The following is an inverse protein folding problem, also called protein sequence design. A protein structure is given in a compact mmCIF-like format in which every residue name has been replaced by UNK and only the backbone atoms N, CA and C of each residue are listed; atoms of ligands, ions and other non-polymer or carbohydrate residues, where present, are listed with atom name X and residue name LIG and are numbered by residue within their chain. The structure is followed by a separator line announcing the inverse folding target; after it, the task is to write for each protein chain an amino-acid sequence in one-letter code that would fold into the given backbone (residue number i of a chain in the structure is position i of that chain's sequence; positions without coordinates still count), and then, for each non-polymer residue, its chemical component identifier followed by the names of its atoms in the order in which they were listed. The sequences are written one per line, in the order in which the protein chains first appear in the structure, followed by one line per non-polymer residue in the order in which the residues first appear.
data_IF_677725937153
#
_entry.id   IF_677725937153
#
_cell.length_a   1.000
_cell.length_b   1.000
_cell.length_c   1.000
_cell.angle_alpha   90.00
_cell.angle_beta   90.00
_cell.angle_gamma   90.00
#
_symmetry.space_group_name_H-M   'P 1'
#
loop_
_entity.id
_entity.type
_entity.pdbx_description
1 polymer ?
#
# COMPACT_ATOMS: atom_id res chain seq x y z
N UNK A 1 -13.90 -112.68 12.54
CA UNK A 1 -14.45 -112.22 13.84
C UNK A 1 -13.33 -112.63 15.35
N UNK A 2 -12.74 -112.04 15.07
CA UNK A 2 -11.15 -111.70 16.10
C UNK A 2 -11.40 -110.21 16.46
N UNK A 3 -11.59 -109.60 17.86
CA UNK A 3 -11.34 -108.34 17.64
C UNK A 3 -9.85 -108.20 18.01
N UNK A 4 -9.16 -107.06 17.79
CA UNK A 4 -7.77 -105.97 18.45
C UNK A 4 -7.78 -105.49 19.98
N UNK A 5 -7.75 -105.79 21.25
CA UNK A 5 -7.43 -105.25 21.71
C UNK A 5 -6.30 -104.04 21.72
N UNK A 6 -6.76 -102.82 22.29
CA UNK A 6 -5.63 -101.79 21.87
C UNK A 6 -4.34 -101.62 22.98
N UNK A 7 -3.43 -101.12 22.46
CA UNK A 7 -2.13 -100.83 23.12
C UNK A 7 -2.14 -99.48 23.99
N UNK A 8 -2.87 -99.25 24.79
CA UNK A 8 -2.69 -97.83 25.67
C UNK A 8 -1.32 -97.91 25.80
N UNK A 9 -0.47 -97.32 25.27
CA UNK A 9 1.06 -96.68 26.08
C UNK A 9 1.03 -95.16 26.61
N UNK A 10 2.35 -94.89 27.04
CA UNK A 10 2.12 -93.92 28.42
C UNK A 10 2.90 -92.77 27.73
N UNK A 11 2.54 -91.80 26.79
CA UNK A 11 3.20 -90.92 26.95
C UNK A 11 2.53 -89.49 27.33
N UNK A 12 3.04 -89.16 28.34
CA UNK A 12 2.72 -88.20 29.33
C UNK A 12 4.05 -87.61 29.45
N UNK A 13 4.27 -86.60 30.08
CA UNK A 13 5.16 -85.89 30.36
C UNK A 13 7.12 -86.21 29.47
N UNK A 14 6.75 -85.71 28.58
CA UNK A 14 8.42 -84.97 28.09
C UNK A 14 8.19 -83.73 28.21
N UNK A 15 8.70 -83.10 28.75
CA UNK A 15 9.33 -81.38 29.45
C UNK A 15 9.08 -81.12 28.20
N UNK A 16 9.16 -79.87 27.90
CA UNK A 16 9.00 -79.02 26.68
C UNK A 16 9.83 -78.05 26.65
N UNK A 17 11.30 -78.71 25.35
CA UNK A 17 12.43 -78.30 24.56
C UNK A 17 12.78 -76.74 25.49
N UNK A 18 13.56 -76.67 25.85
CA UNK A 18 14.25 -75.49 26.15
C UNK A 18 14.18 -74.44 25.13
N UNK A 19 14.38 -74.43 23.86
CA UNK A 19 14.55 -74.16 22.49
C UNK A 19 13.32 -73.66 21.93
N UNK A 20 12.16 -74.20 22.58
CA UNK A 20 10.91 -74.12 22.14
C UNK A 20 9.94 -72.65 22.74
N UNK A 21 10.64 -72.93 24.21
CA UNK A 21 10.53 -72.16 25.44
C UNK A 21 11.15 -70.91 24.77
N UNK A 22 12.34 -70.83 24.64
CA UNK A 22 13.40 -69.26 24.17
C UNK A 22 12.80 -69.26 22.69
N UNK A 23 12.53 -69.61 21.95
CA UNK A 23 11.77 -69.47 20.64
C UNK A 23 10.64 -68.41 20.62
N UNK A 24 9.64 -69.31 21.51
CA UNK A 24 8.27 -68.35 22.28
C UNK A 24 8.64 -66.95 23.11
N UNK A 25 9.83 -66.87 24.15
CA UNK A 25 9.76 -66.19 24.97
C UNK A 25 10.67 -64.75 23.88
N UNK A 26 11.65 -65.35 23.06
CA UNK A 26 11.49 -63.91 22.43
C UNK A 26 10.75 -63.19 21.44
N UNK A 27 10.27 -62.26 22.10
CA UNK A 27 9.14 -61.25 21.38
C UNK A 27 9.41 -60.73 20.26
N UNK A 28 8.71 -61.33 18.97
CA UNK A 28 8.39 -61.04 17.56
C UNK A 28 7.66 -59.54 17.40
N UNK A 29 7.43 -58.78 18.46
CA UNK A 29 7.13 -56.95 18.04
C UNK A 29 7.86 -56.68 16.91
N UNK A 30 7.68 -56.80 15.65
CA UNK A 30 7.72 -55.84 14.31
C UNK A 30 8.82 -54.37 14.64
N UNK A 31 9.92 -55.35 14.50
CA UNK A 31 11.21 -54.78 14.24
C UNK A 31 11.27 -54.54 12.99
N UNK A 32 10.37 -53.84 12.28
CA UNK A 32 10.41 -54.06 10.75
C UNK A 32 11.04 -52.68 10.16
N UNK A 33 10.73 -51.35 10.45
CA UNK A 33 10.98 -50.08 10.01
C UNK A 33 10.64 -49.07 11.24
N UNK A 34 12.09 -48.11 10.86
CA UNK A 34 11.86 -47.17 12.02
C UNK A 34 10.74 -45.71 10.93
N UNK A 35 10.42 -44.94 11.65
CA UNK A 35 9.43 -44.16 10.26
C UNK A 35 10.66 -43.02 9.90
N UNK A 36 10.68 -42.55 8.69
CA UNK A 36 11.29 -41.60 7.78
C UNK A 36 10.36 -40.22 7.88
N UNK A 37 11.03 -39.38 8.38
CA UNK A 37 10.73 -38.36 8.55
C UNK A 37 11.39 -37.72 7.09
N UNK A 38 11.15 -36.04 7.84
CA UNK A 38 11.45 -35.04 6.05
C UNK A 38 12.93 -35.07 6.07
N UNK A 39 14.19 -35.80 6.62
CA UNK A 39 15.19 -35.67 6.41
C UNK A 39 15.93 -36.91 7.17
N UNK A 40 15.15 -38.44 7.08
CA UNK A 40 15.90 -39.70 7.28
C UNK A 40 15.00 -40.29 8.21
N UNK A 41 15.18 -41.28 9.18
CA UNK A 41 14.55 -41.43 10.34
C UNK A 41 14.81 -40.95 10.93
N UNK A 42 13.74 -41.34 11.96
CA UNK A 42 13.20 -40.67 13.40
C UNK A 42 14.50 -40.99 14.57
N UNK A 43 15.19 -39.96 14.71
CA UNK A 43 16.28 -40.15 15.83
C UNK A 43 16.16 -40.92 17.35
N UNK A 44 14.78 -40.58 17.74
CA UNK A 44 13.93 -41.06 18.99
C UNK A 44 13.78 -42.19 18.95
N UNK A 45 13.32 -43.43 18.03
CA UNK A 45 13.07 -44.34 17.40
C UNK A 45 14.27 -45.09 17.24
N UNK A 46 15.29 -44.60 16.94
CA UNK A 46 16.44 -45.00 16.23
C UNK A 46 17.33 -45.19 18.16
N UNK A 47 17.77 -43.77 18.41
CA UNK A 47 18.17 -43.95 19.90
C UNK A 47 17.38 -44.80 20.61
N UNK A 48 16.17 -45.03 20.98
CA UNK A 48 15.24 -45.83 21.64
C UNK A 48 15.51 -47.20 21.39
N UNK A 49 16.13 -47.82 19.74
CA UNK A 49 15.91 -49.72 19.65
C UNK A 49 17.46 -49.61 19.99
N UNK A 50 18.18 -48.69 19.75
CA UNK A 50 19.83 -48.53 19.77
C UNK A 50 19.92 -48.93 21.84
N UNK A 51 19.22 -48.34 22.17
CA UNK A 51 18.87 -48.42 24.03
C UNK A 51 19.01 -49.88 24.02
N UNK A 52 17.63 -50.28 23.60
CA UNK A 52 17.15 -51.72 23.67
C UNK A 52 18.22 -53.02 23.41
N UNK A 53 18.81 -52.58 22.46
CA UNK A 53 19.64 -53.43 21.77
C UNK A 53 20.96 -53.78 22.58
N UNK A 54 21.60 -52.30 23.11
CA UNK A 54 22.44 -52.62 24.33
C UNK A 54 22.29 -52.90 25.60
N UNK A 55 21.05 -52.78 25.80
CA UNK A 55 20.71 -54.09 27.12
C UNK A 55 20.26 -54.94 26.92
N UNK A 56 19.94 -55.36 25.74
CA UNK A 56 20.03 -57.20 25.19
C UNK A 56 21.78 -58.17 25.15
N UNK A 57 22.31 -56.59 24.62
CA UNK A 57 23.63 -57.36 24.76
C UNK A 57 24.43 -57.60 25.93
N UNK A 58 24.19 -56.84 27.10
CA UNK A 58 24.55 -56.55 27.83
C UNK A 58 23.81 -57.84 29.02
N UNK A 59 22.79 -58.09 29.05
CA UNK A 59 21.47 -59.07 29.44
C UNK A 59 22.42 -60.55 29.10
N UNK A 60 22.84 -60.90 27.75
CA UNK A 60 23.17 -61.97 26.95
C UNK A 60 24.98 -62.27 27.29
N UNK A 61 25.34 -61.04 27.54
CA UNK A 61 26.99 -61.04 28.14
C UNK A 61 27.31 -61.73 29.83
N UNK A 62 25.80 -60.94 30.13
CA UNK A 62 26.01 -61.45 31.81
C UNK A 62 25.22 -63.07 31.81
N UNK A 63 24.21 -63.72 31.25
CA UNK A 63 23.73 -64.86 30.97
C UNK A 63 25.11 -65.82 30.57
N UNK A 64 25.83 -65.38 29.53
CA UNK A 64 26.76 -66.22 29.12
C UNK A 64 27.97 -66.18 30.22
N UNK A 65 28.52 -65.15 31.24
CA UNK A 65 28.97 -65.45 32.06
C UNK A 65 28.99 -65.92 32.99
N UNK A 66 27.42 -66.20 33.38
CA UNK A 66 27.29 -67.11 34.59
C UNK A 66 26.90 -68.46 33.71
N UNK A 67 26.83 -68.62 32.50
CA UNK A 67 27.06 -70.09 32.17
C UNK A 67 28.25 -70.88 32.33
N UNK A 68 29.33 -69.48 32.15
CA UNK A 68 30.91 -69.97 31.91
C UNK A 68 30.89 -70.14 33.66
N UNK A 69 30.95 -69.74 34.53
CA UNK A 69 31.09 -70.04 35.91
C UNK A 69 30.55 -71.03 36.20
N UNK A 70 29.50 -71.88 35.58
CA UNK A 70 28.79 -72.91 36.25
C UNK A 70 29.31 -74.08 35.60
N UNK A 71 29.66 -73.87 34.19
CA UNK A 71 30.78 -74.75 33.38
C UNK A 71 31.92 -75.00 34.38
N UNK A 72 32.48 -73.88 34.46
CA UNK A 72 33.58 -73.64 35.27
C UNK A 72 33.97 -74.56 37.05
N UNK A 73 32.63 -74.49 37.75
CA UNK A 73 32.58 -75.11 39.05
C UNK A 73 31.72 -76.78 38.81
N UNK A 74 31.10 -76.89 37.63
CA UNK A 74 30.62 -78.29 37.35
C UNK A 74 32.46 -79.27 36.70
N UNK A 75 33.00 -78.44 36.33
CA UNK A 75 34.31 -79.06 35.94
C UNK A 75 35.31 -79.01 37.02
N UNK A 76 35.33 -78.42 37.70
CA UNK A 76 35.69 -78.50 39.03
C UNK A 76 35.42 -79.43 40.21
N UNK A 77 34.06 -79.49 40.30
CA UNK A 77 33.24 -80.40 40.93
C UNK A 77 33.77 -82.14 40.53
N UNK A 78 33.64 -82.49 39.26
CA UNK A 78 34.43 -83.55 38.53
C UNK A 78 35.57 -83.76 38.64
N UNK A 79 36.64 -82.67 38.67
CA UNK A 79 38.17 -82.88 39.02
C UNK A 79 38.42 -83.47 39.88
N UNK A 80 36.94 -83.10 41.10
CA UNK A 80 37.31 -83.29 42.72
C UNK A 80 36.91 -84.62 42.94
N UNK A 81 35.74 -85.56 42.08
CA UNK A 81 35.46 -86.67 42.28
C UNK A 81 36.58 -87.85 41.64
N UNK A 82 37.15 -87.00 40.80
CA UNK A 82 38.38 -88.64 40.17
C UNK A 82 39.37 -88.39 41.13
N UNK A 83 39.55 -87.35 41.81
CA UNK A 83 41.04 -87.05 42.71
C UNK A 83 40.09 -87.78 43.84
N UNK A 84 39.31 -88.14 44.23
CA UNK A 84 38.39 -89.20 45.48
C UNK A 84 39.27 -90.62 44.99
N UNK A 85 38.47 -90.52 43.73
CA UNK A 85 38.27 -91.84 43.07
C UNK A 85 39.62 -92.61 43.02
N UNK A 86 40.97 -91.70 42.99
CA UNK A 86 42.24 -91.83 42.48
C UNK A 86 43.04 -92.33 43.89
N UNK A 87 42.27 -91.25 44.81
CA UNK A 87 43.14 -91.70 45.98
C UNK A 87 42.69 -92.81 46.96
N UNK A 88 41.26 -92.92 46.62
CA UNK A 88 40.55 -94.83 46.92
C UNK A 88 41.72 -95.79 46.24
N UNK A 89 41.70 -95.61 45.08
CA UNK A 89 42.38 -96.63 44.49
C UNK A 89 43.66 -96.71 44.98
N UNK A 90 44.51 -96.41 45.17
CA UNK A 90 45.97 -95.87 45.95
C UNK A 90 46.33 -96.36 47.27
N UNK A 91 44.70 -96.11 47.65
CA UNK A 91 45.07 -96.87 49.11
C UNK A 91 44.48 -98.32 49.25
N UNK A 92 44.15 -98.70 48.31
CA UNK A 92 43.43 -100.38 47.71
C UNK A 92 44.84 -101.20 47.49
N UNK A 93 45.41 -100.51 46.49
CA UNK A 93 47.07 -100.57 46.17
C UNK A 93 47.45 -100.82 47.29
N UNK A 94 48.12 -100.19 47.93
CA UNK A 94 48.89 -100.33 49.23
C UNK A 94 48.42 -101.25 50.05
N UNK A 95 47.09 -101.06 50.35
CA UNK A 95 46.36 -102.56 50.99
C UNK A 95 46.48 -103.51 50.86
N UNK A 96 46.58 -103.73 49.23
CA UNK A 96 46.77 -105.39 48.47
C UNK A 96 48.63 -105.48 48.67
N UNK A 97 49.17 -104.82 48.76
CA UNK A 97 50.67 -104.64 48.53
C UNK A 97 51.29 -105.15 50.19
N UNK A 98 50.48 -104.87 51.33
CA UNK A 98 50.83 -104.96 52.74
C UNK A 98 50.08 -106.46 53.09
N UNK A 99 49.13 -106.71 52.11
CA UNK A 99 48.93 -108.43 51.79
C UNK A 99 49.89 -109.19 51.34
N UNK A 100 50.11 -108.65 50.29
CA UNK A 100 51.59 -109.63 49.28
C UNK A 100 52.33 -110.29 50.62
N UNK A 101 52.90 -108.88 51.34
CA UNK A 101 54.46 -108.82 51.98
C UNK A 101 53.57 -109.55 53.00
N UNK A 102 52.85 -109.07 53.86
CA UNK A 102 52.29 -110.67 54.76
C UNK A 102 52.48 -111.76 54.48
N UNK A 103 52.01 -111.87 53.41
CA UNK A 103 51.83 -113.44 52.62
C UNK A 103 53.64 -113.68 52.52
N UNK A 104 54.15 -112.99 52.00
CA UNK A 104 55.86 -113.60 52.23
C UNK A 104 56.35 -113.57 53.26
N UNK A 105 56.27 -112.36 54.39
CA UNK A 105 56.78 -112.53 55.92
C UNK A 105 56.41 -114.05 56.11
N UNK A 106 54.77 -114.13 55.88
CA UNK A 106 54.57 -115.69 56.75
C UNK A 106 54.92 -116.79 56.35
N UNK A 107 55.21 -117.16 54.29
CA UNK A 107 56.34 -118.22 54.09
C UNK A 107 57.73 -117.77 54.57
N UNK A 108 57.75 -116.56 54.87
CA UNK A 108 59.48 -117.17 55.01
C UNK A 108 59.66 -117.10 56.64
N UNK A 109 58.77 -116.89 57.55
CA UNK A 109 58.57 -117.66 58.88
C UNK A 109 58.20 -119.11 59.06
N UNK A 110 57.43 -119.49 58.00
CA UNK A 110 57.07 -121.11 58.13
C UNK A 110 58.45 -121.30 57.04
N UNK A 111 58.87 -121.07 56.53
CA UNK A 111 60.57 -121.66 55.75
C UNK A 111 62.01 -121.66 56.92
N UNK A 112 61.47 -120.68 57.55
CA UNK A 112 62.46 -120.88 59.32
C UNK A 112 62.10 -121.97 60.52
N UNK A 113 60.61 -122.12 60.48
CA UNK A 113 61.03 -122.76 61.13
C UNK A 113 60.77 -124.38 60.66
N UNK A 114 60.57 -124.30 59.48
CA UNK A 114 61.07 -125.45 58.72
C UNK A 114 63.02 -126.12 58.81
N UNK A 115 63.41 -125.17 58.84
CA UNK A 115 65.00 -124.60 58.62
C UNK A 115 65.47 -125.08 60.64
N UNK A 116 64.46 -124.51 60.96
CA UNK A 116 65.11 -124.68 62.98
C UNK A 116 64.20 -125.79 63.70
N UNK A 117 63.80 -126.35 62.67
CA UNK A 117 62.67 -128.26 63.01
C UNK A 117 63.77 -128.71 64.23
N UNK A 118 64.14 -128.87 65.67
CA UNK A 118 64.83 -129.66 65.99
C UNK A 118 65.16 -131.13 65.48
N UNK A 119 66.28 -131.82 64.89
CA UNK A 119 66.54 -132.89 64.39
C UNK A 119 66.68 -133.88 65.56
N UNK A 120 65.49 -135.25 65.79
CA UNK A 120 65.68 -135.45 67.34
C UNK A 120 66.64 -136.72 66.93
N UNK A 121 67.37 -136.84 68.05
CA UNK A 121 68.53 -137.53 68.25
C UNK A 121 67.78 -138.29 69.04
N UNK A 122 67.51 -139.95 68.72
CA UNK A 122 67.88 -141.03 69.81
C UNK A 122 67.16 -142.21 68.89
N UNK A 123 66.30 -142.74 67.81
CA UNK A 123 65.51 -143.26 67.75
C UNK A 123 65.14 -143.36 66.14
N UNK A 124 65.59 -144.24 65.14
CA UNK A 124 65.59 -144.18 63.50
C UNK A 124 65.53 -142.80 63.24
N UNK A 125 67.07 -142.32 63.47
CA UNK A 125 67.40 -140.83 62.28
C UNK A 125 66.85 -141.19 61.12
N UNK A 126 65.81 -140.79 60.39
CA UNK A 126 65.78 -141.12 58.67
C UNK A 126 67.10 -141.40 58.29
N UNK A 127 66.81 -142.57 57.73
CA UNK A 127 68.85 -142.74 56.97
C UNK A 127 68.76 -141.54 56.19
N UNK A 128 70.03 -141.13 55.58
CA UNK A 128 69.79 -140.57 54.31
C UNK A 128 69.47 -140.83 53.24
N UNK A 129 69.18 -141.83 52.58
CA UNK A 129 68.16 -142.60 51.78
C UNK A 129 66.69 -142.05 51.93
N UNK A 130 66.80 -141.70 53.26
CA UNK A 130 64.35 -141.22 53.68
C UNK A 130 64.85 -140.17 53.56
N UNK A 131 65.55 -138.85 54.31
CA UNK A 131 65.29 -137.75 54.52
C UNK A 131 65.54 -137.56 52.50
N UNK A 132 66.52 -138.48 51.79
CA UNK A 132 66.88 -137.85 50.20
C UNK A 132 65.57 -138.07 49.74
N UNK A 133 65.16 -139.12 50.08
CA UNK A 133 63.09 -139.42 49.37
C UNK A 133 62.36 -138.23 49.95
N UNK A 134 62.40 -137.86 51.33
CA UNK A 134 61.03 -137.21 51.36
C UNK A 134 61.55 -135.59 51.14
N UNK A 135 63.30 -134.98 50.58
CA UNK A 135 63.30 -134.04 49.64
C UNK A 135 62.93 -134.37 48.69
N UNK A 136 63.21 -135.36 48.14
CA UNK A 136 62.75 -135.64 46.66
C UNK A 136 61.13 -136.27 46.19
N UNK A 137 60.46 -136.10 47.63
CA UNK A 137 59.12 -136.17 47.35
C UNK A 137 58.64 -134.55 47.23
N UNK A 138 59.24 -134.02 48.00
CA UNK A 138 59.16 -132.31 48.22
C UNK A 138 59.62 -131.96 47.39
N UNK A 139 60.19 -132.04 46.06
CA UNK A 139 60.99 -131.83 45.17
C UNK A 139 59.87 -132.46 44.12
N UNK A 140 59.12 -132.91 43.86
CA UNK A 140 58.72 -133.69 42.70
C UNK A 140 57.23 -133.27 42.97
N UNK A 141 56.95 -132.77 44.64
CA UNK A 141 55.84 -132.45 44.62
C UNK A 141 55.78 -130.79 44.83
N UNK A 142 57.06 -129.98 44.68
CA UNK A 142 56.94 -128.71 44.25
C UNK A 142 57.14 -128.38 42.79
N UNK A 143 57.63 -129.32 42.26
CA UNK A 143 57.66 -129.65 40.77
C UNK A 143 56.42 -129.65 40.13
N UNK A 144 55.49 -130.62 40.86
CA UNK A 144 53.96 -130.41 40.30
C UNK A 144 53.38 -129.28 41.19
N UNK A 145 53.60 -128.30 42.18
CA UNK A 145 53.19 -126.97 42.09
C UNK A 145 53.42 -126.10 41.31
N UNK A 146 54.61 -126.37 41.21
CA UNK A 146 54.90 -125.00 40.01
C UNK A 146 54.30 -125.40 38.91
N UNK A 147 54.49 -126.58 38.31
CA UNK A 147 53.90 -126.78 37.06
C UNK A 147 51.91 -126.23 36.95
N UNK A 148 51.63 -126.93 38.04
CA UNK A 148 50.27 -126.01 38.07
C UNK A 148 50.13 -124.85 38.50
N UNK A 149 50.67 -124.26 38.55
CA UNK A 149 51.14 -122.93 39.09
C UNK A 149 51.10 -122.08 37.45
N UNK A 150 51.94 -122.88 36.92
CA UNK A 150 52.55 -122.30 35.79
C UNK A 150 51.01 -122.72 34.71
N UNK A 151 50.35 -123.48 34.75
CA UNK A 151 49.45 -123.97 33.93
C UNK A 151 48.37 -122.86 34.03
N UNK A 152 47.96 -122.98 35.61
CA UNK A 152 47.12 -121.35 36.14
C UNK A 152 47.41 -120.04 35.61
N UNK A 153 48.76 -119.83 35.69
CA UNK A 153 49.39 -118.58 35.44
C UNK A 153 48.89 -118.62 34.00
N UNK A 154 48.99 -119.79 32.73
CA UNK A 154 49.00 -119.31 31.63
C UNK A 154 47.65 -119.57 31.15
N UNK A 155 46.83 -119.96 31.94
CA UNK A 155 45.24 -120.19 31.94
C UNK A 155 44.86 -118.59 32.63
N UNK A 156 45.69 -118.03 33.30
CA UNK A 156 44.90 -116.55 33.48
C UNK A 156 45.32 -115.76 32.79
N UNK A 157 46.75 -115.30 31.98
CA UNK A 157 47.25 -114.64 31.26
C UNK A 157 46.44 -114.89 30.23
N UNK A 158 45.58 -116.23 29.50
CA UNK A 158 45.13 -116.20 28.04
C UNK A 158 43.61 -115.48 28.36
N UNK A 159 42.84 -116.07 29.69
CA UNK A 159 41.44 -115.58 29.89
C UNK A 159 41.79 -113.67 30.07
N UNK A 160 43.33 -113.34 30.81
CA UNK A 160 43.02 -111.78 30.60
C UNK A 160 43.38 -111.45 29.37
N UNK A 161 43.86 -112.40 28.57
CA UNK A 161 44.12 -111.73 26.82
C UNK A 161 42.80 -111.71 26.03
N UNK A 162 42.39 -112.90 26.40
CA UNK A 162 40.50 -112.89 25.52
C UNK A 162 39.93 -112.03 26.15
N UNK A 163 40.00 -111.62 27.61
CA UNK A 163 38.83 -110.36 27.80
C UNK A 163 39.16 -109.10 27.73
N UNK A 164 40.41 -108.62 27.53
CA UNK A 164 40.84 -107.28 26.68
C UNK A 164 40.61 -107.77 25.41
N UNK A 165 40.53 -108.67 24.93
CA UNK A 165 40.22 -108.74 23.36
C UNK A 165 38.95 -108.46 22.81
N UNK A 166 38.31 -108.73 23.76
CA UNK A 166 36.95 -108.43 23.65
C UNK A 166 36.63 -107.03 24.00
N UNK A 167 36.79 -106.69 25.58
CA UNK A 167 36.56 -105.21 25.66
C UNK A 167 37.36 -103.98 24.78
N UNK A 168 38.76 -104.47 23.90
CA UNK A 168 39.13 -103.41 22.71
C UNK A 168 38.15 -103.77 21.60
N UNK A 169 37.39 -105.10 21.30
CA UNK A 169 36.61 -105.20 20.23
C UNK A 169 34.96 -104.49 20.48
N UNK A 170 34.82 -104.44 21.92
CA UNK A 170 33.03 -103.65 22.37
C UNK A 170 33.63 -102.57 22.26
N UNK A 171 35.02 -101.71 22.59
CA UNK A 171 34.78 -100.61 22.07
C UNK A 171 35.24 -99.89 20.89
N UNK A 172 35.86 -100.74 20.34
CA UNK A 172 36.45 -100.81 18.78
C UNK A 172 34.51 -100.43 17.94
N UNK A 173 33.67 -101.04 18.20
CA UNK A 173 32.31 -101.28 17.57
C UNK A 173 31.58 -100.16 18.39
N UNK A 174 31.57 -99.90 19.91
CA UNK A 174 31.07 -98.70 20.24
C UNK A 174 31.30 -96.80 19.56
N UNK A 175 32.54 -97.22 19.45
CA UNK A 175 33.25 -95.70 19.04
C UNK A 175 33.08 -95.79 17.68
N UNK A 176 32.76 -97.01 16.23
CA UNK A 176 32.31 -96.78 15.23
C UNK A 176 30.58 -96.40 15.29
N UNK A 177 29.63 -97.55 16.21
CA UNK A 177 28.37 -96.90 16.28
C UNK A 177 28.71 -95.35 16.82
N UNK A 178 29.21 -94.58 17.48
CA UNK A 178 28.88 -93.21 17.96
C UNK A 178 29.80 -92.28 16.82
N UNK A 179 31.04 -92.83 16.11
CA UNK A 179 31.06 -91.96 14.85
C UNK A 179 30.08 -91.84 13.81
N UNK A 180 29.70 -93.24 13.50
CA UNK A 180 28.71 -93.06 12.24
C UNK A 180 27.24 -92.56 12.83
N UNK A 181 26.84 -92.54 14.26
CA UNK A 181 25.92 -91.72 15.02
C UNK A 181 26.30 -90.02 14.41
N UNK A 182 27.41 -89.38 14.98
CA UNK A 182 27.58 -88.44 14.82
C UNK A 182 27.89 -87.79 13.45
N UNK A 183 28.15 -88.40 12.92
CA UNK A 183 28.03 -88.31 10.94
C UNK A 183 26.60 -88.10 10.50
N UNK A 184 25.82 -89.18 10.87
CA UNK A 184 24.16 -89.27 10.40
C UNK A 184 23.62 -88.01 10.83
N UNK A 185 24.00 -87.67 12.11
CA UNK A 185 23.45 -86.06 12.84
C UNK A 185 24.16 -84.77 12.35
N UNK A 186 25.29 -84.85 11.82
CA UNK A 186 26.24 -84.02 11.20
C UNK A 186 25.57 -83.54 9.80
N UNK A 187 25.24 -84.65 8.70
CA UNK A 187 24.47 -84.87 7.60
C UNK A 187 22.86 -84.39 7.53
N UNK A 188 22.31 -84.67 8.49
CA UNK A 188 21.01 -84.09 9.10
C UNK A 188 21.06 -82.72 9.21
N UNK A 189 22.10 -82.02 9.97
CA UNK A 189 22.07 -80.52 10.37
C UNK A 189 22.17 -79.93 9.17
N UNK A 190 23.99 -80.05 8.10
CA UNK A 190 23.30 -80.18 6.96
C UNK A 190 22.67 -79.64 6.02
N UNK A 191 21.90 -80.57 5.75
CA UNK A 191 20.68 -80.81 5.13
C UNK A 191 19.59 -79.82 5.62
N UNK A 192 19.07 -79.78 7.16
CA UNK A 192 18.51 -78.61 7.22
C UNK A 192 18.53 -77.34 6.92
N UNK A 193 19.91 -77.04 7.51
CA UNK A 193 20.89 -75.77 7.04
C UNK A 193 20.79 -75.24 5.44
N UNK A 194 20.86 -76.19 4.70
CA UNK A 194 20.53 -75.89 2.95
C UNK A 194 19.58 -75.85 3.10
N UNK A 195 18.66 -76.29 3.42
CA UNK A 195 16.82 -76.48 3.14
C UNK A 195 16.25 -74.96 3.69
N UNK A 196 16.78 -74.61 5.00
CA UNK A 196 16.77 -73.56 5.17
C UNK A 196 16.73 -72.60 5.06
N UNK A 197 18.61 -72.12 4.24
CA UNK A 197 19.03 -71.15 3.98
C UNK A 197 18.50 -70.84 1.84
N UNK A 198 18.21 -71.85 1.27
CA UNK A 198 17.71 -71.96 0.36
C UNK A 198 16.12 -71.13 0.01
N UNK A 199 15.27 -71.87 1.60
CA UNK A 199 13.92 -71.10 2.06
C UNK A 199 14.17 -69.77 1.78
N UNK A 200 15.24 -69.30 2.97
CA UNK A 200 15.71 -67.75 2.93
C UNK A 200 16.17 -67.44 2.01
N UNK A 201 17.12 -67.52 1.12
CA UNK A 201 16.87 -67.07 -0.36
C UNK A 201 15.91 -66.62 -1.07
N UNK A 202 15.28 -67.68 -1.22
CA UNK A 202 14.07 -67.90 -2.13
C UNK A 202 12.88 -66.62 -1.46
N UNK A 203 13.09 -66.60 -0.04
CA UNK A 203 12.09 -65.53 0.51
C UNK A 203 12.66 -63.79 0.60
N UNK A 204 13.89 -63.06 0.46
CA UNK A 204 14.56 -62.38 0.12
C UNK A 204 14.55 -62.13 -1.75
N UNK A 205 14.62 -63.01 -2.53
CA UNK A 205 14.18 -62.87 -3.77
C UNK A 205 12.73 -62.25 -3.65
N UNK A 206 11.61 -63.02 -2.93
CA UNK A 206 10.36 -62.78 -3.26
C UNK A 206 10.17 -61.36 -2.81
N UNK A 207 10.73 -60.85 -1.89
CA UNK A 207 10.33 -59.62 -1.04
C UNK A 207 11.37 -58.57 -1.65
N UNK A 208 12.08 -58.53 -2.35
CA UNK A 208 13.28 -57.63 -3.27
C UNK A 208 12.29 -57.68 -4.82
N UNK A 209 11.45 -58.79 -5.23
CA UNK A 209 10.78 -58.70 -6.56
C UNK A 209 9.69 -57.45 -6.51
N UNK A 210 9.21 -57.65 -5.19
CA UNK A 210 7.93 -57.03 -4.36
C UNK A 210 7.49 -55.78 -4.52
N UNK A 211 9.31 -55.50 -3.47
CA UNK A 211 10.06 -54.18 -3.50
C UNK A 211 9.95 -53.48 -4.38
N UNK A 212 10.96 -54.09 -5.98
CA UNK A 212 10.76 -53.51 -7.10
C UNK A 212 9.65 -53.41 -8.09
N UNK A 213 8.95 -53.86 -8.13
CA UNK A 213 7.44 -53.68 -8.40
C UNK A 213 6.72 -52.77 -7.65
N UNK A 214 6.79 -52.54 -6.53
CA UNK A 214 6.08 -50.85 -5.64
C UNK A 214 6.76 -50.12 -5.98
N UNK A 215 8.31 -50.49 -6.06
CA UNK A 215 8.80 -48.66 -6.35
C UNK A 215 8.79 -49.03 -8.20
N UNK A 216 8.03 -49.61 -9.32
CA UNK A 216 7.88 -49.57 -10.27
C UNK A 216 6.26 -48.92 -10.52
N UNK A 217 5.36 -49.24 -9.71
CA UNK A 217 4.50 -49.08 -9.57
C UNK A 217 4.25 -47.73 -8.80
N UNK A 218 4.67 -46.60 -8.19
CA UNK A 218 5.17 -45.57 -7.44
C UNK A 218 6.02 -44.78 -8.60
N UNK A 219 6.59 -45.36 -8.79
CA UNK A 219 7.37 -44.36 -10.45
C UNK A 219 6.26 -44.08 -11.25
N UNK A 220 5.54 -45.10 -11.67
CA UNK A 220 4.03 -44.84 -12.71
C UNK A 220 3.47 -43.81 -12.42
N UNK A 221 2.84 -44.50 -10.98
CA UNK A 221 1.85 -43.12 -10.15
C UNK A 221 2.44 -41.75 -10.79
N UNK A 222 3.47 -41.59 -9.79
CA UNK A 222 4.55 -40.40 -9.90
C UNK A 222 4.35 -39.53 -11.09
N UNK A 223 4.57 -40.56 -12.63
CA UNK A 223 4.92 -39.65 -13.68
C UNK A 223 2.86 -39.80 -14.35
N UNK A 224 2.48 -40.22 -13.67
CA UNK A 224 0.74 -39.62 -14.25
C UNK A 224 0.75 -38.69 -13.58
N UNK A 225 0.76 -38.48 -12.11
CA UNK A 225 0.47 -37.67 -11.32
C UNK A 225 1.33 -36.39 -12.01
N UNK A 226 2.36 -36.02 -12.26
CA UNK A 226 3.09 -35.18 -13.09
C UNK A 226 2.77 -35.10 -14.17
N UNK A 227 2.42 -35.58 -15.21
CA UNK A 227 1.82 -35.31 -16.31
C UNK A 227 0.12 -34.64 -16.23
N UNK A 228 -0.72 -35.20 -15.55
CA UNK A 228 -2.16 -34.50 -14.92
C UNK A 228 -1.44 -32.81 -14.61
N UNK A 229 -0.63 -32.92 -13.65
CA UNK A 229 -0.39 -31.40 -13.36
C UNK A 229 0.45 -30.43 -13.90
N UNK A 230 1.03 -31.09 -15.05
CA UNK A 230 1.46 -30.24 -16.29
C UNK A 230 0.06 -30.31 -17.46
N UNK A 231 -0.59 -30.89 -17.19
CA UNK A 231 -1.90 -30.58 -18.21
C UNK A 231 -2.48 -29.43 -17.56
N UNK A 232 -2.99 -29.42 -16.28
CA UNK A 232 -3.70 -28.50 -15.29
C UNK A 232 -3.40 -27.07 -15.56
N UNK A 233 -1.24 -27.35 -15.30
CA UNK A 233 -1.31 -26.26 -15.60
C UNK A 233 -1.29 -25.24 -16.57
N UNK A 234 -0.97 -26.34 -17.75
CA UNK A 234 -1.41 -26.10 -18.98
C UNK A 234 -2.73 -25.14 -19.28
N UNK A 235 -3.64 -25.87 -19.03
CA UNK A 235 -5.18 -25.30 -18.83
C UNK A 235 -5.23 -24.28 -18.57
N UNK A 236 -4.84 -23.71 -16.76
CA UNK A 236 -4.59 -22.76 -15.70
C UNK A 236 -4.10 -21.93 -16.71
N UNK A 237 -3.05 -21.72 -17.62
CA UNK A 237 -2.07 -20.51 -18.38
C UNK A 237 -2.87 -20.83 -19.87
N UNK A 238 -3.55 -20.89 -20.03
CA UNK A 238 -4.65 -20.77 -21.17
C UNK A 238 -5.34 -20.04 -21.07
N UNK A 239 -6.04 -20.55 -19.84
CA UNK A 239 -7.30 -20.13 -18.81
C UNK A 239 -7.25 -18.44 -18.79
N UNK A 240 -5.89 -18.27 -18.43
CA UNK A 240 -5.32 -16.69 -17.74
C UNK A 240 -4.98 -15.70 -19.26
N UNK A 241 -4.47 -16.71 -20.49
CA UNK A 241 -3.92 -16.26 -21.25
C UNK A 241 -5.92 -15.83 -21.71
N UNK A 242 -6.53 -16.38 -21.84
CA UNK A 242 -7.83 -16.01 -22.45
C UNK A 242 -7.99 -15.15 -21.46
N UNK A 243 -8.19 -14.78 -20.52
CA UNK A 243 -9.10 -13.38 -19.28
C UNK A 243 -8.44 -12.64 -19.96
N UNK A 244 -6.81 -12.86 -19.69
CA UNK A 244 -5.97 -11.60 -20.00
C UNK A 244 -6.30 -10.73 -21.50
N UNK A 245 -6.21 -11.48 -22.34
CA UNK A 245 -6.48 -10.97 -23.96
C UNK A 245 -8.13 -10.35 -24.04
N UNK A 246 -9.10 -10.67 -23.40
CA UNK A 246 -10.64 -10.25 -23.08
C UNK A 246 -10.39 -9.21 -22.62
N UNK A 247 -10.21 -8.65 -21.26
CA UNK A 247 -9.75 -7.63 -20.16
C UNK A 247 -9.18 -6.57 -20.85
N UNK A 248 -8.40 -7.15 -21.35
CA UNK A 248 -7.01 -6.15 -22.80
C UNK A 248 -8.13 -6.24 -24.03
N UNK A 249 -8.95 -6.62 -24.18
CA UNK A 249 -9.88 -6.36 -25.37
C UNK A 249 -10.85 -5.78 -24.79
N UNK A 250 -11.11 -5.57 -23.99
CA UNK A 250 -12.12 -5.22 -23.01
C UNK A 250 -12.16 -3.48 -22.84
N UNK A 251 -10.94 -2.99 -21.78
CA UNK A 251 -10.49 -2.17 -21.98
C UNK A 251 -10.11 -1.27 -22.98
N UNK A 252 -9.50 -1.73 -23.72
CA UNK A 252 -9.33 -1.02 -25.18
C UNK A 252 -10.39 -0.54 -25.97
N UNK A 253 -11.74 -0.92 -25.64
CA UNK A 253 -13.13 -0.44 -26.36
C UNK A 253 -13.57 0.39 -25.46
N UNK A 254 -13.37 0.58 -23.91
CA UNK A 254 -13.55 1.08 -23.27
C UNK A 254 -12.64 3.21 -23.16
N UNK A 255 -11.84 2.90 -23.56
CA UNK A 255 -10.80 3.71 -24.40
C UNK A 255 -10.84 4.69 -25.55
N UNK A 256 -11.60 3.83 -26.35
CA UNK A 256 -12.28 4.02 -27.62
C UNK A 256 -13.61 4.75 -27.65
N UNK A 257 -14.70 4.33 -26.74
CA UNK A 257 -15.55 4.55 -26.30
C UNK A 257 -15.49 5.77 -25.50
N UNK A 258 -14.33 6.13 -24.79
CA UNK A 258 -14.26 7.32 -23.62
C UNK A 258 -13.48 8.30 -24.93
N UNK A 259 -12.48 8.31 -25.70
CA UNK A 259 -12.28 9.36 -26.72
C UNK A 259 -13.10 9.24 -27.54
N UNK A 260 -14.11 9.01 -28.67
CA UNK A 260 -15.21 9.48 -29.36
C UNK A 260 -16.53 10.03 -27.99
N UNK A 261 -16.55 9.86 -26.70
CA UNK A 261 -17.29 10.72 -26.26
C UNK A 261 -16.63 12.52 -25.71
N UNK A 262 -14.84 12.00 -25.88
CA UNK A 262 -14.66 13.17 -25.48
C UNK A 262 -14.36 14.39 -27.03
N UNK A 263 -14.58 13.65 -28.07
CA UNK A 263 -14.55 14.42 -29.23
C UNK A 263 -15.59 14.95 -29.71
N UNK A 264 -17.13 13.93 -28.87
CA UNK A 264 -18.48 14.67 -28.91
C UNK A 264 -18.51 15.81 -28.09
N UNK A 265 -18.13 15.69 -26.97
CA UNK A 265 -17.58 16.94 -26.38
C UNK A 265 -16.69 18.16 -26.65
N UNK A 266 -15.57 18.04 -27.39
CA UNK A 266 -14.80 19.39 -28.52
C UNK A 266 -15.99 19.47 -29.17
N UNK A 267 -16.74 18.87 -30.03
CA UNK A 267 -17.61 18.98 -31.70
C UNK A 267 -18.36 20.10 -30.42
N UNK A 268 -18.98 19.68 -29.32
CA UNK A 268 -19.91 20.24 -28.80
C UNK A 268 -19.96 21.58 -28.04
N UNK A 269 -18.47 21.59 -27.63
CA UNK A 269 -17.75 23.17 -27.26
C UNK A 269 -17.81 23.81 -28.25
N UNK A 270 -16.84 23.63 -29.49
CA UNK A 270 -16.60 24.13 -30.26
C UNK A 270 -17.62 24.73 -30.80
N UNK A 271 -18.57 24.29 -31.07
CA UNK A 271 -20.14 24.44 -31.96
C UNK A 271 -20.38 25.77 -30.77
N UNK A 272 -20.99 25.36 -29.15
CA UNK A 272 -21.09 26.45 -28.45
C UNK A 272 -20.12 27.79 -28.35
N UNK A 273 -18.89 27.79 -28.66
CA UNK A 273 -17.82 29.21 -29.18
C UNK A 273 -18.27 29.87 -29.78
N UNK A 274 -18.40 28.91 -31.23
CA UNK A 274 -18.80 29.78 -32.68
C UNK A 274 -20.06 30.43 -32.35
N UNK A 275 -21.31 29.31 -32.01
CA UNK A 275 -22.44 30.45 -31.30
C UNK A 275 -22.40 31.68 -30.54
N UNK A 276 -22.13 31.60 -29.84
CA UNK A 276 -21.70 32.80 -28.81
C UNK A 276 -20.37 33.68 -29.42
N UNK A 277 -19.89 33.30 -30.24
CA UNK A 277 -19.11 34.32 -30.95
C UNK A 277 -19.75 34.75 -32.08
N UNK A 278 -20.70 34.48 -32.49
CA UNK A 278 -21.66 34.47 -34.00
C UNK A 278 -22.33 36.25 -32.75
N UNK A 279 -23.24 35.32 -31.94
CA UNK A 279 -23.95 36.03 -30.86
C UNK A 279 -22.74 37.65 -30.54
N UNK A 280 -22.14 37.41 -30.10
CA UNK A 280 -21.41 38.65 -29.30
C UNK A 280 -21.08 39.08 -30.74
N UNK A 281 -20.27 39.05 -31.83
CA UNK A 281 -20.31 39.74 -32.95
C UNK A 281 -21.80 40.42 -33.36
N UNK A 282 -22.65 39.89 -33.48
CA UNK A 282 -24.29 40.56 -33.59
C UNK A 282 -24.45 41.47 -32.37
N UNK A 283 -24.52 41.69 -31.15
CA UNK A 283 -24.29 42.30 -30.10
C UNK A 283 -23.66 43.76 -30.33
N UNK A 284 -22.36 43.04 -30.55
CA UNK A 284 -21.02 44.45 -30.73
C UNK A 284 -21.58 45.00 -32.15
N UNK A 285 -22.21 44.60 -33.37
CA UNK A 285 -22.57 45.23 -34.23
C UNK A 285 -23.34 46.02 -34.13
N UNK A 286 -24.68 45.49 -32.91
CA UNK A 286 -25.92 46.05 -33.12
C UNK A 286 -25.25 47.66 -32.07
N UNK A 287 -24.11 47.30 -31.48
CA UNK A 287 -23.88 48.74 -30.33
C UNK A 287 -22.81 49.53 -30.77
N UNK A 288 -22.21 49.09 -31.58
CA UNK A 288 -21.67 50.35 -32.92
C UNK A 288 -23.10 50.92 -33.76
N UNK A 289 -23.67 50.14 -34.21
CA UNK A 289 -24.25 50.88 -34.82
C UNK A 289 -25.54 51.42 -34.10
N UNK A 290 -25.74 51.46 -32.79
CA UNK A 290 -26.57 52.28 -31.79
C UNK A 290 -25.64 53.49 -31.34
N UNK A 291 -24.65 53.26 -31.53
CA UNK A 291 -23.64 54.18 -31.22
C UNK A 291 -22.83 55.29 -32.16
N UNK A 292 -23.24 54.76 -32.97
CA UNK A 292 -22.93 55.32 -34.55
C UNK A 292 -24.37 56.38 -35.09
N UNK A 293 -25.67 55.76 -34.38
CA UNK A 293 -27.16 56.74 -34.35
C UNK A 293 -26.50 57.79 -33.67
N UNK A 294 -26.43 57.28 -32.42
CA UNK A 294 -26.36 58.29 -31.19
C UNK A 294 -25.08 59.65 -31.45
N UNK A 295 -23.99 59.26 -32.29
CA UNK A 295 -23.30 60.11 -32.77
C UNK A 295 -23.43 61.06 -34.16
N UNK A 296 -24.34 60.14 -35.12
CA UNK A 296 -24.80 60.97 -36.05
C UNK A 296 -25.59 61.86 -35.36
N UNK A 297 -26.62 61.57 -34.60
CA UNK A 297 -28.12 62.52 -34.05
C UNK A 297 -27.59 63.62 -32.98
N UNK A 298 -26.38 63.63 -32.65
CA UNK A 298 -25.42 64.39 -31.70
C UNK A 298 -25.19 65.40 -32.54
N UNK A 299 -24.11 65.25 -33.67
CA UNK A 299 -23.86 65.90 -35.03
C UNK A 299 -24.79 66.38 -35.53
N UNK A 300 -26.32 66.12 -36.01
CA UNK A 300 -27.15 66.45 -36.10
C UNK A 300 -28.05 67.69 -35.67
N UNK A 301 -28.00 67.50 -34.36
CA UNK A 301 -28.49 68.47 -33.49
C UNK A 301 -27.32 69.66 -33.01
N UNK A 302 -26.14 69.54 -33.26
CA UNK A 302 -24.80 70.20 -33.30
C UNK A 302 -25.16 71.35 -34.41
N UNK A 303 -25.02 70.88 -35.55
CA UNK A 303 -25.41 71.55 -36.73
C UNK A 303 -26.51 72.17 -36.69
N UNK A 304 -27.94 71.78 -36.46
CA UNK A 304 -28.90 72.45 -36.58
C UNK A 304 -28.82 73.63 -35.35
N UNK A 305 -28.11 73.47 -34.36
CA UNK A 305 -27.76 74.21 -33.37
C UNK A 305 -27.25 75.48 -33.78
N UNK A 306 -26.12 75.38 -34.68
CA UNK A 306 -25.34 75.90 -35.28
C UNK A 306 -25.84 77.08 -36.68
N UNK A 307 -26.84 76.04 -37.24
CA UNK A 307 -27.27 76.76 -37.81
C UNK A 307 -28.76 77.44 -37.75
N UNK A 308 -29.13 77.63 -36.31
CA UNK A 308 -30.12 78.08 -35.62
C UNK A 308 -29.90 79.44 -35.01
N UNK A 309 -28.33 79.24 -34.45
CA UNK A 309 -27.23 80.67 -33.51
C UNK A 309 -26.67 81.49 -35.27
N UNK A 310 -26.64 81.16 -36.10
CA UNK A 310 -26.46 81.55 -37.48
C UNK A 310 -27.58 82.25 -37.85
N UNK A 311 -28.63 81.94 -38.09
CA UNK A 311 -30.20 82.14 -38.35
C UNK A 311 -30.48 83.35 -37.42
N UNK A 312 -30.12 83.41 -36.00
CA UNK A 312 -30.46 84.38 -34.82
C UNK A 312 -28.88 85.69 -35.26
N UNK A 313 -28.29 85.09 -35.53
CA UNK A 313 -26.95 86.25 -35.70
C UNK A 313 -27.06 87.08 -36.90
N UNK A 314 -28.11 86.48 -38.63
CA UNK A 314 -28.19 87.47 -39.55
C UNK A 314 -29.17 87.85 -39.18
N UNK A 315 -30.22 87.29 -38.34
CA UNK A 315 -31.45 88.61 -37.96
C UNK A 315 -30.75 89.55 -37.35
N UNK A 316 -30.20 89.29 -36.37
CA UNK A 316 -29.65 90.32 -35.69
C UNK A 316 -28.74 90.87 -36.66
N UNK A 317 -27.96 91.16 -37.07
CA UNK A 317 -27.35 92.21 -38.11
C UNK A 317 -28.30 92.31 -38.97
N UNK A 318 -29.18 91.96 -39.53
CA UNK A 318 -30.20 92.74 -40.05
C UNK A 318 -31.27 93.66 -39.45
N UNK A 319 -31.13 93.43 -38.25
CA UNK A 319 -32.01 94.16 -37.14
C UNK A 319 -31.09 95.21 -36.76
N UNK A 320 -29.91 95.47 -36.77
CA UNK A 320 -28.44 96.28 -36.46
C UNK A 320 -28.65 96.81 -37.64
N UNK A 321 -28.59 96.33 -38.80
CA UNK A 321 -28.41 96.99 -40.48
C UNK A 321 -29.96 98.20 -40.38
N UNK A 322 -30.99 97.55 -39.95
CA UNK A 322 -32.34 98.60 -40.14
C UNK A 322 -32.11 99.76 -38.85
N UNK A 323 -31.75 99.41 -37.97
CA UNK A 323 -31.72 100.57 -36.70
C UNK A 323 -30.88 101.29 -37.02
N UNK A 324 -29.22 101.21 -37.78
CA UNK A 324 -29.02 101.91 -38.10
C UNK A 324 -29.30 102.89 -39.34
N UNK A 325 -30.14 102.05 -40.29
CA UNK A 325 -30.54 102.91 -41.25
C UNK A 325 -31.73 103.73 -40.74
N UNK A 326 -32.35 103.75 -39.73
CA UNK A 326 -33.50 104.57 -39.16
C UNK A 326 -32.51 105.17 -38.23
N UNK A 327 -31.97 104.92 -37.55
CA UNK A 327 -31.31 106.32 -37.11
C UNK A 327 -30.40 107.66 -38.12
N UNK A 328 -30.12 106.75 -38.84
CA UNK A 328 -29.70 107.88 -40.19
C UNK A 328 -30.92 108.31 -40.36
N UNK A 329 -31.82 108.19 -41.09
CA UNK A 329 -33.35 108.23 -41.39
C UNK A 329 -33.70 109.70 -40.72
N UNK A 330 -34.08 109.61 -39.33
CA UNK A 330 -34.07 110.37 -37.58
C UNK A 330 -33.31 111.74 -38.12
N UNK A 331 -32.03 111.06 -38.17
CA UNK A 331 -30.83 111.85 -38.17
C UNK A 331 -31.15 113.10 -39.46
N UNK A 332 -31.25 112.61 -40.67
CA UNK A 332 -31.49 113.48 -41.85
C UNK A 332 -32.78 114.22 -41.89
N UNK A 333 -33.31 113.45 -41.35
CA UNK A 333 -35.30 113.82 -41.15
C UNK A 333 -35.11 115.63 -40.21
N UNK A 334 -34.41 114.71 -38.97
CA UNK A 334 -33.76 116.22 -37.54
C UNK A 334 -32.96 117.40 -38.30
N UNK A 335 -32.38 117.05 -39.32
CA UNK A 335 -31.23 118.08 -40.35
C UNK A 335 -32.30 118.58 -40.88
N UNK A 336 -33.19 118.26 -41.72
CA UNK A 336 -34.30 118.91 -42.54
C UNK A 336 -35.06 119.59 -41.71
N UNK A 337 -35.53 119.72 -40.56
CA UNK A 337 -36.29 119.95 -39.79
C UNK A 337 -35.71 121.48 -39.44
N UNK A 338 -34.32 121.09 -38.95
CA UNK A 338 -33.04 122.21 -38.58
C UNK A 338 -33.25 123.43 -39.52
N UNK A 339 -33.09 122.43 -40.76
CA UNK A 339 -32.80 123.48 -42.10
C UNK A 339 -34.30 124.63 -42.12
N UNK A 340 -35.62 124.19 -42.50
CA UNK A 340 -36.61 124.54 -42.31
C UNK A 340 -37.14 125.81 -41.22
N UNK A 341 -36.58 125.52 -40.12
CA UNK A 341 -36.69 126.29 -38.97
C UNK A 341 -35.47 127.71 -39.09
N UNK A 342 -35.15 127.21 -39.51
CA UNK A 342 -33.82 128.63 -39.89
C UNK A 342 -34.06 129.08 -40.76
N UNK A 343 -35.12 128.65 -42.15
CA UNK A 343 -35.40 129.26 -43.31
C UNK A 343 -36.67 129.76 -42.65
N UNK A 344 -37.54 129.70 -41.98
CA UNK A 344 -38.72 129.88 -41.02
C UNK A 344 -38.62 131.23 -40.74
N UNK A 345 -37.02 131.07 -39.93
CA UNK A 345 -36.40 132.11 -38.67
C UNK A 345 -36.25 133.46 -39.73
N UNK A 346 -35.11 132.96 -40.81
CA UNK A 346 -34.94 134.03 -41.66
C UNK A 346 -35.59 134.68 -42.84
N UNK A 347 -37.30 133.81 -42.77
CA UNK A 347 -38.26 134.72 -43.78
C UNK A 347 -38.47 135.78 -42.63
N UNK A 348 -38.91 135.04 -41.58
CA UNK A 348 -39.75 135.98 -40.29
C UNK A 348 -38.54 137.41 -39.82
N UNK A 349 -37.47 137.22 -40.00
CA UNK A 349 -36.81 138.01 -39.61
C UNK A 349 -36.76 138.98 -40.79
N UNK A 350 -36.39 138.39 -42.62
CA UNK A 350 -36.80 139.47 -43.75
C UNK A 350 -37.72 140.12 -43.38
N UNK A 351 -38.81 139.43 -43.12
CA UNK A 351 -40.61 140.15 -43.04
C UNK A 351 -40.22 141.49 -42.06
N UNK A 352 -39.39 141.24 -40.81
CA UNK A 352 -39.65 141.69 -39.87
C UNK A 352 -38.73 143.28 -40.47
N UNK A 353 -37.72 142.97 -41.19
CA UNK A 353 -36.83 144.18 -41.50
C UNK A 353 -37.28 144.68 -43.04
N UNK A 354 -38.03 143.83 -43.94
CA UNK A 354 -39.19 144.40 -44.58
C UNK A 354 -40.00 145.54 -44.09
N UNK A 355 -40.48 145.23 -43.21
CA UNK A 355 -41.98 146.32 -42.36
C UNK A 355 -41.37 147.44 -41.77
N UNK A 356 -39.99 146.85 -41.31
CA UNK A 356 -39.10 148.23 -40.22
C UNK A 356 -39.02 149.42 -41.39
N UNK A 357 -38.10 148.74 -42.54
CA UNK A 357 -37.93 149.53 -43.81
C UNK A 357 -39.17 150.23 -44.29
N UNK A 358 -40.17 149.62 -44.40
CA UNK A 358 -41.23 150.22 -45.03
C UNK A 358 -42.15 151.03 -44.53
N UNK A 359 -42.57 150.74 -43.09
CA UNK A 359 -42.63 151.97 -41.80
C UNK A 359 -41.97 153.07 -41.44
N UNK A 360 -40.38 153.23 -41.84
CA UNK A 360 -39.69 153.99 -41.96
C UNK A 360 -39.85 155.19 -43.57
N UNK A 361 -39.82 154.20 -44.69
CA UNK A 361 -40.14 154.79 -45.39
C UNK A 361 -41.52 155.81 -45.79
N UNK A 362 -42.45 154.87 -45.05
CA UNK A 362 -43.69 155.78 -45.05
C UNK A 362 -44.00 157.14 -43.91
N UNK A 363 -43.26 156.98 -43.03
CA UNK A 363 -43.25 157.87 -41.66
C UNK A 363 -41.87 159.09 -42.46
N UNK A 364 -41.08 158.69 -43.46
CA UNK A 364 -40.49 160.01 -44.08
C UNK A 364 -41.63 160.71 -44.90
N UNK A 365 -42.29 159.76 -45.42
CA UNK A 365 -43.34 160.66 -47.07
C UNK A 365 -44.28 161.52 -45.93
N UNK A 366 -44.95 161.16 -44.89
CA UNK A 366 -46.00 161.71 -43.79
C UNK A 366 -45.29 162.71 -43.39
N UNK A 367 -44.09 163.32 -43.36
CA UNK A 367 -43.12 163.90 -42.82
C UNK A 367 -42.91 165.06 -43.57
N UNK A 368 -42.49 164.92 -45.05
CA UNK A 368 -42.76 165.00 -46.41
C UNK A 368 -44.12 166.08 -46.77
N UNK A 369 -45.00 165.18 -46.97
CA UNK A 369 -46.48 165.84 -46.99
C UNK A 369 -47.05 166.84 -46.11
N UNK A 370 -46.48 166.39 -44.62
CA UNK A 370 -46.92 167.74 -43.88
C UNK A 370 -46.27 169.16 -44.37
N UNK A 371 -44.84 168.89 -44.85
CA UNK A 371 -44.13 170.37 -45.05
C UNK A 371 -44.59 170.47 -46.56
N UNK A 372 -45.42 169.96 -47.30
CA UNK A 372 -46.41 170.03 -48.36
C UNK A 372 -47.43 171.21 -47.74
N UNK A 373 -48.32 169.97 -47.12
CA UNK A 373 -49.51 170.96 -46.63
C UNK A 373 -49.56 171.90 -45.76
N UNK A 374 -48.60 172.16 -44.71
CA UNK A 374 -48.42 173.37 -43.89
C UNK A 374 -47.45 174.86 -45.26
N UNK A 375 -46.97 174.64 -46.33
CA UNK A 375 -46.52 175.52 -47.40
C UNK A 375 -47.87 175.77 -48.42
N UNK A 376 -48.69 174.82 -48.35
CA UNK A 376 -49.88 175.11 -49.00
C UNK A 376 -51.50 176.14 -48.04
N UNK A 377 -51.22 176.21 -46.92
CA UNK A 377 -51.89 176.40 -45.97
C UNK A 377 -51.65 178.12 -46.03
N UNK A 378 -50.65 178.18 -45.98
CA UNK A 378 -49.39 179.64 -46.12
C UNK A 378 -50.31 180.49 -47.31
N UNK A 379 -50.16 179.92 -48.17
CA UNK A 379 -50.65 180.35 -49.61
C UNK A 379 -52.47 180.48 -49.36
N UNK A 380 -53.38 180.02 -48.84
CA UNK A 380 -54.64 180.78 -48.70
C UNK A 380 -55.17 181.55 -47.35
N UNK A 381 -53.97 181.52 -46.60
CA UNK A 381 -53.92 182.93 -46.03
C UNK A 381 -53.96 184.11 -46.47
N UNK A 382 -53.16 184.18 -47.26
CA UNK A 382 -52.47 185.65 -48.46
C UNK A 382 -54.07 185.89 -48.71
N UNK A 383 -54.07 184.96 -49.83
CA UNK A 383 -55.81 184.75 -50.67
C UNK A 383 -57.36 185.61 -49.37
N UNK A 384 -57.23 184.80 -48.50
CA UNK A 384 -58.38 185.07 -47.71
C UNK A 384 -58.20 186.49 -46.99
N UNK A 385 -57.18 187.38 -47.09
CA UNK A 385 -57.18 188.48 -46.61
C UNK A 385 -57.60 189.59 -47.31
N UNK A 386 -57.28 189.08 -48.66
CA UNK A 386 -58.18 189.79 -49.63
C UNK A 386 -59.93 190.28 -49.48
N UNK A 387 -60.60 189.26 -49.43
CA UNK A 387 -62.16 188.89 -49.92
C UNK A 387 -62.66 189.29 -48.31
N UNK A 388 -61.91 189.50 -47.26
CA UNK A 388 -62.55 189.91 -45.79
C UNK A 388 -62.28 191.56 -45.77
N UNK A 389 -62.14 191.97 -46.65
CA UNK A 389 -62.11 193.66 -47.08
C UNK A 389 -63.61 194.35 -47.38
N UNK A 390 -64.21 193.77 -48.67
CA UNK A 390 -65.60 194.22 -49.21
C UNK A 390 -66.93 193.98 -48.12
N UNK A 391 -66.96 192.89 -47.18
CA UNK A 391 -68.08 192.59 -46.38
C UNK A 391 -67.85 192.85 -44.72
N UNK A 392 -68.16 194.24 -44.20
CA UNK A 392 -67.47 194.80 -43.18
C UNK A 392 -68.87 195.02 -41.81
N UNK A 393 -68.48 194.22 -41.33
CA UNK A 393 -69.15 194.41 -39.49
C UNK A 393 -70.75 193.66 -40.10
N UNK A 394 -71.83 193.28 -38.22
CA UNK A 394 -70.57 193.07 -36.80
C UNK A 394 -70.96 191.65 -36.54
N UNK A 395 -70.62 191.06 -35.41
CA UNK A 395 -71.03 190.87 -34.41
C UNK A 395 -70.96 189.16 -33.75
N UNK A 396 -69.90 188.55 -33.18
CA UNK A 396 -70.04 187.25 -32.46
C UNK A 396 -69.70 185.53 -32.50
N UNK A 397 -69.58 185.19 -32.09
CA UNK A 397 -68.83 185.01 -30.65
C UNK A 397 -69.80 183.55 -30.08
N UNK A 398 -68.23 182.45 -29.67
CA UNK A 398 -68.69 181.03 -29.22
C UNK A 398 -69.51 180.35 -28.94
N UNK A 399 -69.95 179.04 -28.32
CA UNK A 399 -69.16 178.22 -27.44
C UNK A 399 -68.72 176.94 -28.01
N UNK A 400 -67.99 175.87 -27.53
CA UNK A 400 -67.37 175.31 -26.47
C UNK A 400 -68.65 174.45 -25.77
N UNK A 401 -68.27 173.29 -25.08
CA UNK A 401 -67.45 172.62 -24.54
C UNK A 401 -67.11 171.15 -25.27
N UNK A 402 -66.57 170.04 -24.19
CA UNK A 402 -66.49 169.36 -22.72
C UNK A 402 -65.47 168.21 -22.67
N UNK A 403 -65.20 167.88 -21.95
CA UNK A 403 -64.47 166.72 -21.11
C UNK A 403 -65.12 165.52 -20.24
N UNK A 404 -65.07 164.90 -19.28
CA UNK A 404 -64.01 164.26 -19.06
C UNK A 404 -63.38 162.73 -19.09
N UNK A 405 -62.49 161.51 -18.76
CA UNK A 405 -61.96 161.86 -16.86
C UNK A 405 -60.59 160.76 -17.04
N UNK A 406 -59.84 160.81 -15.92
CA UNK A 406 -58.69 159.91 -15.31
C UNK A 406 -58.78 158.37 -14.93
N UNK A 407 -58.22 158.25 -14.28
CA UNK A 407 -56.73 157.83 -14.03
C UNK A 407 -56.72 156.09 -13.34
N UNK A 408 -54.92 155.90 -12.87
CA UNK A 408 -54.55 155.10 -11.99
C UNK A 408 -54.32 153.61 -12.55
N UNK A 409 -53.49 152.76 -12.38
CA UNK A 409 -52.50 153.08 -10.90
C UNK A 409 -51.25 151.90 -10.83
N UNK A 410 -50.10 151.98 -10.00
CA UNK A 410 -49.34 151.21 -10.03
C UNK A 410 -49.60 149.82 -8.90
N UNK A 411 -48.70 148.91 -8.98
CA UNK A 411 -47.91 148.01 -8.14
C UNK A 411 -47.18 147.18 -8.63
N UNK A 412 -45.95 145.95 -8.10
CA UNK A 412 -45.42 145.27 -7.62
C UNK A 412 -46.40 144.15 -7.19
N UNK A 413 -45.68 142.96 -6.45
CA UNK A 413 -44.25 142.20 -7.05
C UNK A 413 -44.17 140.41 -6.83
N UNK A 414 -42.98 139.77 -7.10
CA UNK A 414 -42.50 138.89 -5.94
C UNK A 414 -41.79 137.44 -7.32
N UNK A 415 -41.47 136.91 -6.29
CA UNK A 415 -40.43 135.53 -6.80
C UNK A 415 -41.56 134.91 -5.85
N UNK A 416 -40.57 133.27 -5.62
CA UNK A 416 -39.07 132.47 -5.57
C UNK A 416 -38.84 131.25 -6.27
N UNK A 417 -37.53 130.73 -6.08
CA UNK A 417 -36.94 130.10 -6.25
C UNK A 417 -36.99 128.26 -5.50
N UNK A 418 -36.48 127.39 -5.43
CA UNK A 418 -34.86 126.80 -5.95
C UNK A 418 -35.37 125.41 -5.76
N UNK A 419 -33.56 125.08 -6.36
CA UNK A 419 -33.26 123.78 -6.01
C UNK A 419 -32.95 122.95 -4.52
N UNK A 420 -32.72 122.07 -3.95
CA UNK A 420 -31.78 121.27 -4.63
C UNK A 420 -31.45 119.58 -4.53
N UNK A 421 -30.50 119.43 -4.07
CA UNK A 421 -30.22 117.54 -4.09
C UNK A 421 -30.49 116.90 -2.62
N UNK A 422 -29.91 115.61 -1.87
CA UNK A 422 -28.81 114.72 -1.80
C UNK A 422 -28.84 113.68 -1.21
N UNK A 423 -28.13 113.13 -1.64
CA UNK A 423 -27.59 111.25 -0.90
C UNK A 423 -28.72 110.51 -0.41
N UNK A 424 -28.58 108.79 0.24
CA UNK A 424 -27.45 108.15 0.53
C UNK A 424 -27.74 106.87 0.18
N UNK A 425 -26.88 106.14 -0.39
CA UNK A 425 -26.08 104.67 0.22
C UNK A 425 -26.90 103.63 1.35
N UNK A 426 -26.24 103.01 1.00
CA UNK A 426 -25.30 101.92 0.66
C UNK A 426 -25.39 100.07 1.11
N UNK A 427 -24.40 99.50 1.68
CA UNK A 427 -24.34 98.16 1.59
C UNK A 427 -24.62 97.09 0.96
N UNK A 428 -24.01 95.82 1.20
CA UNK A 428 -24.11 94.26 0.36
C UNK A 428 -22.79 93.69 1.03
N UNK A 429 -22.66 92.76 2.20
CA UNK A 429 -22.26 91.14 1.74
C UNK A 429 -23.32 90.08 1.49
N UNK A 430 -23.10 88.41 1.18
CA UNK A 430 -21.52 88.07 1.35
C UNK A 430 -21.94 86.75 0.84
N UNK A 431 -20.94 85.96 0.19
CA UNK A 431 -20.40 84.60 0.05
C UNK A 431 -21.29 83.60 0.37
N UNK A 432 -20.89 81.74 -0.46
CA UNK A 432 -20.08 81.48 0.31
C UNK A 432 -20.25 79.95 -0.94
N UNK A 433 -19.08 79.32 -0.91
CA UNK A 433 -19.33 78.18 -1.87
C UNK A 433 -18.53 76.43 -1.00
N UNK A 434 -18.91 75.71 -1.92
CA UNK A 434 -18.43 73.89 -1.61
C UNK A 434 -18.58 73.53 -2.84
N UNK A 435 -18.04 72.45 -3.19
CA UNK A 435 -17.51 71.37 -2.57
C UNK A 435 -18.20 70.15 -2.26
N UNK A 436 -17.75 69.03 -1.98
CA UNK A 436 -16.85 67.94 -2.91
C UNK A 436 -16.81 66.90 -3.62
N UNK A 437 -16.04 65.73 -3.21
CA UNK A 437 -15.91 64.52 -3.63
C UNK A 437 -16.79 63.72 -4.67
N UNK A 438 -15.81 62.50 -5.72
CA UNK A 438 -14.62 62.08 -6.02
C UNK A 438 -14.99 60.34 -6.42
N UNK A 439 -13.93 59.68 -6.90
CA UNK A 439 -14.33 58.59 -7.53
C UNK A 439 -13.77 57.89 -6.24
N UNK A 440 -12.68 56.54 -6.59
CA UNK A 440 -12.12 55.46 -6.11
C UNK A 440 -13.24 54.22 -5.34
N UNK A 441 -12.75 53.20 -5.48
CA UNK A 441 -12.14 52.23 -6.18
C UNK A 441 -12.59 50.52 -5.96
N UNK A 442 -12.65 49.47 -7.43
CA UNK A 442 -11.87 48.50 -7.62
C UNK A 442 -11.71 47.52 -6.76
N UNK A 443 -11.12 46.39 -7.37
CA UNK A 443 -10.89 44.81 -7.09
C UNK A 443 -10.14 44.52 -5.62
N UNK A 444 -10.90 43.55 -4.89
CA UNK A 444 -9.98 42.60 -4.59
C UNK A 444 -10.61 40.91 -4.69
N UNK A 445 -9.29 40.27 -5.00
CA UNK A 445 -9.70 38.52 -5.40
C UNK A 445 -8.70 37.99 -4.50
N UNK A 446 -9.29 36.98 -3.14
CA UNK A 446 -8.37 36.13 -2.68
C UNK A 446 -9.30 34.99 -2.33
N UNK A 447 -8.78 33.51 -2.23
CA UNK A 447 -9.20 32.53 -1.71
C UNK A 447 -8.47 31.58 -2.11
N UNK A 448 -7.40 30.88 -0.61
CA UNK A 448 -7.26 29.78 -0.39
C UNK A 448 -7.99 28.38 -0.42
N UNK A 449 -7.81 27.14 -0.80
CA UNK A 449 -8.50 26.11 -0.83
C UNK A 449 -8.34 25.27 0.52
N UNK A 450 -9.60 24.49 1.07
CA UNK A 450 -9.21 23.53 2.33
C UNK A 450 -9.19 22.16 1.62
N UNK A 451 -7.96 21.63 2.39
CA UNK A 451 -7.46 19.98 2.00
C UNK A 451 -8.51 18.76 2.50
N UNK A 452 -9.11 18.36 1.51
CA UNK A 452 -9.88 17.00 1.95
C UNK A 452 -8.71 15.71 2.54
N UNK A 453 -8.32 15.11 4.02
CA UNK A 453 -8.04 14.41 4.38
C UNK A 453 -8.84 12.59 4.22
N UNK A 454 -8.38 12.42 3.63
CA UNK A 454 -8.64 10.73 3.79
C UNK A 454 -8.08 9.72 4.98
N UNK A 455 -9.46 8.69 5.60
CA UNK A 455 -9.44 8.51 6.62
C UNK A 455 -8.87 6.88 6.02
N UNK A 456 -7.76 6.31 6.78
CA UNK A 456 -7.52 5.31 6.28
C UNK A 456 -8.28 3.80 6.98
N UNK A 457 -8.84 3.32 6.44
CA UNK A 457 -9.46 1.89 6.94
C UNK A 457 -8.57 0.35 7.43
N UNK A 458 -8.47 0.69 8.47
CA UNK A 458 -7.37 -0.56 8.96
C UNK A 458 -8.88 -1.88 9.31
N UNK A 459 -9.00 -2.93 8.87
CA UNK A 459 -9.25 -4.52 9.03
C UNK A 459 -8.42 -5.18 9.97
N UNK A 460 -9.34 -4.85 11.10
CA UNK A 460 -9.43 -5.77 12.60
C UNK A 460 -9.19 -7.11 12.26
N UNK A 461 -8.40 -7.96 11.90
CA UNK A 461 -8.62 -9.80 12.27
C UNK A 461 -9.07 -9.96 13.42
N UNK A 462 -9.75 -10.63 13.35
CA UNK A 462 -10.16 -10.95 15.06
C UNK A 462 -9.53 -12.89 14.65
N UNK A 463 -9.16 -13.28 15.86
CA UNK A 463 -8.60 -14.83 16.10
C UNK A 463 -9.90 -15.69 16.17
N UNK A 464 -9.17 -17.07 15.66
CA UNK A 464 -10.47 -18.30 16.04
C UNK A 464 -10.60 -18.84 17.68
N UNK A 465 -12.00 -19.44 18.25
CA UNK A 465 -11.52 -20.21 19.26
C UNK A 465 -12.50 -20.86 19.12
#
# INVERSE_FOLDING_TARGET
MSESPGTSDRDGERSPDFFDQLIETAPREQQGAFTVGFRGYDKAEVDAALSALRNQLKQAAAEVAEAQAREEEAVEAVREEERKAREALESELTAANAKVSDAEQQVATLTSELVDAPQPDGEEAPSRQQFEAILRVAEEQANVLIQNAAVQADRLMTSAREEVAAQRAEAEADAERITAQAQRDADQVRLKMDTEYTAHEARIEREAAHAAEKVNQAAQEATAIRTEAEKGAAALRSLVTRETTQLRADAERDVRDMNARVLEFEETLTRRQDDAQQEFLVLHNQAVAHAERITNDANEQVTASLEHAQRISARAEDYERLTRSQAQAIEAEAQVRARETLERARAKAQKIVDSVTGHTTAVLHDAEDRTRQLRWQQQQLTSFMAEVRELIRPDGIFSDDSLPTEITGADAPAAPAPAPATVIADEVPEETFLGDEVLEDELDDDRPLEKITIDVVETKKKPSK
#
